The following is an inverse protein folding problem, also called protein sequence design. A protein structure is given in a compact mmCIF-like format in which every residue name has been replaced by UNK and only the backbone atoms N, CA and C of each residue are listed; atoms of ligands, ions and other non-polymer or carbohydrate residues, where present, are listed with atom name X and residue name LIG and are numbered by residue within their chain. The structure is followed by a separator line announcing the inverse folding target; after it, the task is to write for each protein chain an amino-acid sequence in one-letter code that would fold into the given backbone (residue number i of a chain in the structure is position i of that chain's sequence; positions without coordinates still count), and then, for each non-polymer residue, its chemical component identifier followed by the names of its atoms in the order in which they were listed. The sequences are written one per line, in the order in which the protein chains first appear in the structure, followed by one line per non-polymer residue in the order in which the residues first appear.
data_IF_747491251470
#
_entry.id   IF_747491251470
#
_cell.length_a   1.000
_cell.length_b   1.000
_cell.length_c   1.000
_cell.angle_alpha   90.00
_cell.angle_beta   90.00
_cell.angle_gamma   90.00
#
_symmetry.space_group_name_H-M   'P 1'
#
loop_
_entity.id
_entity.type
_entity.pdbx_description
1 polymer ?
#
# COMPACT_ATOMS: atom_id res chain seq x y z
N UNK A 1 30.62 0.58 -18.07
CA UNK A 1 31.16 1.49 -16.99
C UNK A 1 30.41 1.08 -15.66
N UNK A 2 31.19 0.90 -14.92
CA UNK A 2 30.83 0.17 -13.70
C UNK A 2 29.42 0.23 -13.16
N UNK A 3 28.47 -0.42 -12.66
CA UNK A 3 27.80 -0.33 -11.67
C UNK A 3 28.30 -0.31 -10.24
N UNK A 4 28.33 0.77 -9.87
CA UNK A 4 28.16 1.09 -8.38
C UNK A 4 28.10 0.12 -7.36
N UNK A 5 28.82 -1.54 -7.15
CA UNK A 5 27.77 -2.65 -6.32
C UNK A 5 27.58 -1.70 -5.04
N UNK A 6 26.23 -1.08 -5.01
CA UNK A 6 25.85 -0.40 -4.14
C UNK A 6 25.75 -1.87 -2.83
N UNK A 7 25.96 -1.94 -1.66
CA UNK A 7 26.02 -3.23 -0.81
C UNK A 7 24.86 -2.74 -0.40
N UNK A 8 23.66 -3.88 -0.99
CA UNK A 8 22.24 -3.95 0.00
C UNK A 8 22.32 -3.73 1.59
N UNK A 9 22.17 -3.09 2.19
CA UNK A 9 20.93 -3.33 3.22
C UNK A 9 21.36 -5.04 3.93
N UNK A 10 21.08 -5.16 5.35
CA UNK A 10 20.76 -6.11 5.92
C UNK A 10 19.31 -6.73 5.89
N UNK A 11 18.86 -8.03 4.86
CA UNK A 11 17.51 -8.09 5.39
C UNK A 11 17.31 -7.70 3.91
N UNK A 12 17.91 -7.51 3.01
CA UNK A 12 17.58 -6.60 1.67
C UNK A 12 18.00 -7.67 0.62
N UNK A 13 16.86 -8.02 -0.70
CA UNK A 13 16.96 -8.92 -1.57
C UNK A 13 17.21 -8.37 -2.83
N UNK A 14 18.00 -9.01 -3.95
CA UNK A 14 17.44 -9.05 -5.49
C UNK A 14 17.63 -10.45 -5.92
N UNK A 15 16.70 -11.35 -5.80
CA UNK A 15 16.91 -12.49 -6.38
C UNK A 15 17.04 -12.41 -7.89
N UNK A 16 18.15 -13.13 -8.54
CA UNK A 16 17.71 -14.20 -9.86
C UNK A 16 17.11 -15.34 -9.62
N UNK A 17 17.34 -16.25 -9.25
CA UNK A 17 16.44 -17.34 -9.32
C UNK A 17 15.36 -17.80 -8.36
N UNK A 18 14.45 -18.79 -8.00
CA UNK A 18 13.51 -18.66 -7.16
C UNK A 18 14.37 -20.09 -5.95
N UNK A 19 15.67 -20.36 -6.44
CA UNK A 19 16.29 -20.92 -5.55
C UNK A 19 16.84 -20.60 -4.23
N UNK A 20 17.41 -19.26 -4.67
CA UNK A 20 17.87 -18.29 -3.85
C UNK A 20 16.81 -17.85 -2.75
N UNK A 21 15.32 -18.32 -3.16
CA UNK A 21 14.31 -17.87 -1.91
C UNK A 21 14.09 -18.96 -0.90
N UNK A 22 14.07 -18.55 0.20
CA UNK A 22 13.16 -19.19 1.46
C UNK A 22 11.97 -19.89 0.47
N UNK A 23 11.90 -21.16 0.84
CA UNK A 23 10.85 -22.14 0.23
C UNK A 23 9.38 -21.31 0.53
N UNK A 24 9.02 -20.78 1.47
CA UNK A 24 7.50 -20.16 1.82
C UNK A 24 7.02 -19.27 0.69
N UNK A 25 8.20 -18.52 0.27
CA UNK A 25 8.10 -17.25 -0.64
C UNK A 25 8.74 -17.56 -1.93
N UNK A 26 8.99 -18.55 -2.62
CA UNK A 26 9.35 -19.13 -4.15
C UNK A 26 7.99 -19.36 -5.45
N UNK A 27 6.93 -19.64 -4.48
CA UNK A 27 5.58 -19.61 -5.51
C UNK A 27 5.33 -18.18 -5.63
N UNK A 28 6.07 -16.95 -5.50
CA UNK A 28 5.73 -15.20 -5.62
C UNK A 28 6.68 -15.35 -6.73
N UNK A 29 8.07 -15.67 -6.71
CA UNK A 29 8.96 -15.71 -7.76
C UNK A 29 8.65 -15.38 -9.44
N UNK A 30 7.34 -16.67 -9.43
CA UNK A 30 6.94 -16.43 -10.99
C UNK A 30 6.01 -15.60 -11.13
N UNK A 31 5.62 -14.82 -10.10
CA UNK A 31 4.00 -13.45 -10.36
C UNK A 31 5.54 -12.10 -10.18
N UNK A 32 6.53 -12.33 -10.09
CA UNK A 32 7.80 -11.07 -9.60
C UNK A 32 7.51 -9.49 -10.83
N UNK A 33 7.28 -9.96 -12.38
CA UNK A 33 6.67 -9.21 -13.35
C UNK A 33 5.03 -8.69 -13.09
N UNK A 34 4.33 -9.44 -12.41
CA UNK A 34 2.97 -8.66 -11.92
C UNK A 34 3.39 -8.14 -10.83
N UNK A 35 4.11 -7.82 -10.01
CA UNK A 35 4.43 -7.72 -9.04
C UNK A 35 5.11 -5.93 -9.46
N UNK A 36 6.10 -6.33 -10.26
CA UNK A 36 7.29 -5.13 -10.99
C UNK A 36 7.84 -5.40 -12.11
N UNK A 37 6.94 -4.64 -12.80
CA UNK A 37 7.49 -4.64 -14.34
C UNK A 37 8.78 -4.03 -14.52
N UNK A 38 9.51 -3.69 -13.77
CA UNK A 38 10.88 -3.31 -14.29
C UNK A 38 11.80 -4.68 -12.89
N UNK A 39 11.40 -5.48 -12.80
CA UNK A 39 11.71 -6.28 -12.06
C UNK A 39 13.68 -6.17 -12.23
N UNK A 40 13.92 -6.87 -13.24
CA UNK A 40 15.24 -7.08 -13.35
C UNK A 40 16.32 -5.68 -13.92
N UNK A 41 15.26 -4.70 -13.59
CA UNK A 41 16.18 -3.62 -13.45
C UNK A 41 16.75 -3.21 -12.43
N UNK A 42 16.55 -4.62 -11.48
CA UNK A 42 17.31 -4.07 -9.53
C UNK A 42 16.45 -3.53 -9.15
N UNK A 43 15.17 -4.00 -8.92
CA UNK A 43 14.33 -3.87 -7.44
C UNK A 43 14.73 -4.80 -6.18
N UNK A 44 14.73 -4.10 -4.82
CA UNK A 44 14.94 -4.58 -3.95
C UNK A 44 13.59 -5.10 -3.21
N UNK A 45 14.11 -6.24 -2.72
CA UNK A 45 12.66 -6.52 -1.33
C UNK A 45 13.61 -7.08 -0.59
N UNK A 46 12.76 -7.07 0.97
CA UNK A 46 12.70 -7.83 1.93
C UNK A 46 11.94 -9.32 2.18
N UNK A 47 12.37 -10.50 2.63
CA UNK A 47 11.41 -11.60 2.37
C UNK A 47 10.19 -11.35 2.28
N UNK A 48 9.83 -10.32 3.93
CA UNK A 48 8.30 -10.25 4.21
C UNK A 48 7.30 -9.36 3.19
N UNK A 49 7.90 -8.29 2.18
CA UNK A 49 7.21 -7.93 1.22
C UNK A 49 6.72 -8.84 0.49
N UNK A 50 7.39 -10.28 -0.24
CA UNK A 50 6.67 -10.83 -1.24
C UNK A 50 5.34 -11.28 -0.80
N UNK A 51 4.77 -11.48 0.34
CA UNK A 51 3.43 -12.12 0.70
C UNK A 51 2.60 -10.71 0.71
N UNK A 52 2.70 -9.31 0.88
CA UNK A 52 1.72 -8.20 0.91
C UNK A 52 2.00 -6.96 -0.29
N UNK A 53 3.19 -7.26 -0.95
CA UNK A 53 3.74 -6.08 -1.78
C UNK A 53 2.25 -5.89 -2.94
N UNK A 54 1.72 -4.73 -3.23
CA UNK A 54 0.98 -4.88 -4.33
C UNK A 54 1.22 -5.06 -5.74
N UNK A 55 0.35 -6.15 -6.36
CA UNK A 55 0.87 -6.25 -7.76
C UNK A 55 0.80 -4.32 -8.41
N UNK A 56 1.90 -4.45 -9.49
CA UNK A 56 1.86 -3.27 -9.92
C UNK A 56 0.42 -3.01 -10.88
N UNK A 57 -0.15 -3.63 -11.82
CA UNK A 57 -1.68 -3.31 -12.34
C UNK A 57 -2.61 -2.77 -11.09
N UNK A 58 -2.64 -3.75 -9.86
CA UNK A 58 -3.72 -3.29 -8.90
C UNK A 58 -3.37 -1.61 -8.52
N UNK A 59 -1.93 -1.62 -8.04
CA UNK A 59 -1.18 0.20 -7.68
C UNK A 59 -1.89 0.40 -8.35
N UNK A 60 -1.50 0.60 -10.18
CA UNK A 60 -1.58 1.72 -11.12
C UNK A 60 -3.19 1.96 -10.97
N UNK A 61 -4.27 0.80 -10.81
CA UNK A 61 -5.80 1.05 -10.57
C UNK A 61 -6.24 1.49 -9.56
N UNK A 62 -5.58 1.37 -8.29
CA UNK A 62 -6.26 2.25 -7.42
C UNK A 62 -5.90 3.66 -7.16
N UNK A 63 -4.25 4.37 -7.86
CA UNK A 63 -3.82 5.31 -8.39
C UNK A 63 -5.22 6.02 -9.01
N UNK A 64 -5.47 5.01 -10.46
CA UNK A 64 -6.12 5.64 -11.31
C UNK A 64 -7.80 6.11 -10.36
N UNK A 65 -8.16 5.55 -9.72
CA UNK A 65 -9.81 5.21 -8.83
C UNK A 65 -9.44 6.40 -7.71
N UNK A 66 -8.73 6.85 -7.13
CA UNK A 66 -8.25 7.80 -6.47
C UNK A 66 -8.06 8.95 -7.05
N UNK A 67 -6.82 9.35 -8.22
CA UNK A 67 -6.88 10.13 -8.82
C UNK A 67 -8.56 10.74 -9.38
N UNK A 68 -9.54 9.63 -10.10
CA UNK A 68 -10.41 10.55 -10.99
C UNK A 68 -11.36 10.49 -9.68
N UNK A 69 -11.77 9.88 -8.68
CA UNK A 69 -12.90 10.04 -8.10
C UNK A 69 -12.48 10.57 -6.28
N UNK A 70 -11.37 11.12 -6.70
CA UNK A 70 -10.92 11.84 -5.13
C UNK A 70 -11.15 13.43 -4.90
N UNK A 71 -11.23 13.90 -4.03
CA UNK A 71 -11.19 15.25 -4.07
C UNK A 71 -10.10 15.84 -4.89
N UNK A 72 -11.12 16.66 -5.68
CA UNK A 72 -9.40 17.62 -6.38
C UNK A 72 -8.98 18.91 -5.61
N UNK A 73 -9.63 19.04 -4.47
CA UNK A 73 -8.82 20.11 -3.89
C UNK A 73 -7.46 19.72 -3.31
N UNK A 74 -7.50 18.65 -3.10
CA UNK A 74 -6.40 17.57 -2.15
C UNK A 74 -5.19 17.12 -3.21
N UNK A 75 -4.38 17.49 -3.40
CA UNK A 75 -2.46 17.36 -4.16
C UNK A 75 -1.50 16.43 -3.29
N UNK A 76 -2.09 16.16 -2.19
CA UNK A 76 -1.23 15.12 -1.05
C UNK A 76 -1.66 14.06 -1.03
N UNK A 77 -1.34 12.72 -1.38
CA UNK A 77 -1.05 12.14 -0.75
C UNK A 77 -0.09 11.32 0.21
N UNK A 78 -0.85 10.37 1.44
CA UNK A 78 0.26 9.34 2.31
C UNK A 78 -0.65 8.08 2.14
N UNK A 79 0.70 7.60 2.05
CA UNK A 79 0.81 6.41 2.00
C UNK A 79 1.07 5.86 3.21
N UNK A 80 0.65 5.41 3.83
CA UNK A 80 0.25 4.82 5.80
C UNK A 80 1.25 4.32 6.33
N UNK A 81 1.25 2.45 4.89
CA UNK A 81 2.01 1.05 5.20
C UNK A 81 3.20 1.25 4.03
N UNK A 82 3.67 1.76 3.56
CA UNK A 82 3.86 1.71 2.15
C UNK A 82 5.07 0.90 1.94
N UNK A 83 5.40 -0.33 2.63
CA UNK A 83 6.03 -1.32 2.12
C UNK A 83 7.42 -1.52 1.64
N UNK A 84 7.43 -2.14 0.18
CA UNK A 84 8.71 -1.72 -0.34
C UNK A 84 8.02 -0.53 -1.67
N UNK A 85 7.13 0.21 -1.42
CA UNK A 85 6.69 1.35 -2.34
C UNK A 85 6.16 1.08 -3.43
N UNK A 86 5.25 -0.29 -3.45
CA UNK A 86 4.45 -0.40 -4.87
C UNK A 86 3.05 1.00 -5.03
N UNK A 87 2.57 0.68 -3.66
CA UNK A 87 1.24 1.82 -3.97
C UNK A 87 2.03 3.42 -4.08
N UNK A 88 2.90 3.95 -3.34
CA UNK A 88 3.76 5.38 -2.80
C UNK A 88 4.06 5.34 -4.71
N UNK A 89 4.99 4.63 -5.38
CA UNK A 89 5.13 4.76 -6.64
C UNK A 89 4.57 4.67 -7.81
N UNK A 90 2.93 4.14 -7.77
CA UNK A 90 2.54 4.46 -8.49
C UNK A 90 1.25 5.46 -8.25
N UNK A 91 1.10 6.20 -7.26
CA UNK A 91 0.78 7.76 -6.84
C UNK A 91 1.72 8.65 -7.50
N UNK A 92 2.94 8.38 -7.00
CA UNK A 92 3.78 9.28 -8.24
C UNK A 92 4.01 9.18 -9.48
N UNK A 93 3.81 7.73 -10.24
CA UNK A 93 3.15 7.95 -11.67
C UNK A 93 2.21 8.64 -11.80
N UNK A 94 0.81 8.50 -11.28
CA UNK A 94 -0.12 9.12 -11.85
C UNK A 94 0.05 10.40 -11.99
N UNK A 95 0.54 11.64 -11.71
CA UNK A 95 1.27 12.68 -11.99
C UNK A 95 -0.28 13.66 -10.89
N UNK A 96 -1.37 12.82 -10.54
CA UNK A 96 -1.93 13.57 -9.59
C UNK A 96 -1.94 14.63 -8.51
N UNK A 97 -1.14 13.92 -7.94
CA UNK A 97 0.03 14.69 -6.63
C UNK A 97 1.12 15.21 -6.63
N UNK A 98 1.02 15.93 -6.23
CA UNK A 98 2.38 16.87 -6.29
C UNK A 98 3.51 16.48 -5.39
N UNK A 99 3.06 15.90 -3.98
CA UNK A 99 3.62 15.48 -2.84
C UNK A 99 2.85 14.05 -2.89
N UNK A 100 4.03 13.10 -2.59
CA UNK A 100 3.50 11.49 -2.20
C UNK A 100 4.55 11.21 -0.62
N UNK A 101 3.98 11.61 0.42
CA UNK A 101 4.41 11.17 1.48
C UNK A 101 4.29 9.61 2.29
N UNK A 102 5.60 9.01 2.09
CA UNK A 102 5.22 7.02 2.46
C UNK A 102 6.04 6.46 3.76
N UNK A 103 5.39 6.19 4.55
CA UNK A 103 5.71 6.03 6.12
C UNK A 103 6.10 4.59 5.87
N UNK A 104 6.90 3.89 6.12
CA UNK A 104 7.38 2.62 6.65
C UNK A 104 7.96 2.26 7.75
N UNK A 105 7.79 1.45 8.83
CA UNK A 105 8.46 1.38 10.06
C UNK A 105 9.62 0.19 9.95
N UNK A 106 9.60 -0.49 8.75
CA UNK A 106 10.63 -1.53 9.10
C UNK A 106 11.96 -0.69 7.93
N UNK A 107 13.30 -0.19 8.78
CA UNK A 107 13.89 0.40 7.92
C UNK A 107 15.02 -0.19 6.96
N UNK A 108 14.98 -1.70 6.91
CA UNK A 108 15.21 -2.39 5.68
C UNK A 108 14.17 -2.10 4.39
N UNK A 109 13.25 -2.69 4.68
CA UNK A 109 11.69 -2.56 3.34
C UNK A 109 11.91 -1.36 3.75
N UNK A 110 12.17 -0.07 4.25
CA UNK A 110 12.10 1.61 3.96
C UNK A 110 12.74 1.62 2.66
N UNK A 111 14.11 1.23 2.92
CA UNK A 111 15.58 1.31 1.96
C UNK A 111 15.46 0.65 0.97
N UNK A 112 14.33 -0.58 0.61
CA UNK A 112 13.46 -1.21 -1.10
C UNK A 112 13.08 0.01 -1.52
N UNK A 113 12.23 0.24 -0.64
CA UNK A 113 11.27 1.69 -0.99
C UNK A 113 12.01 2.85 -1.75
N UNK A 114 12.75 3.30 -1.05
CA UNK A 114 13.82 4.31 -1.39
C UNK A 114 14.61 3.50 -3.39
N UNK A 115 14.97 2.62 -2.98
CA UNK A 115 15.85 2.68 -4.65
C UNK A 115 15.03 1.98 -5.33
N UNK A 116 13.84 1.21 -4.83
CA UNK A 116 12.61 0.98 -5.99
C UNK A 116 12.13 2.39 -6.67
N UNK A 117 11.80 3.43 -5.81
CA UNK A 117 11.52 4.90 -6.52
C UNK A 117 12.49 5.00 -7.15
N UNK A 118 13.84 5.28 -7.21
CA UNK A 118 14.69 5.35 -8.23
C UNK A 118 15.41 4.30 -9.39
N UNK A 119 14.86 3.22 -9.39
CA UNK A 119 14.34 2.59 -10.19
C UNK A 119 13.08 2.88 -11.18
N UNK A 120 11.99 3.33 -10.69
CA UNK A 120 10.88 3.96 -11.69
C UNK A 120 10.82 5.02 -11.44
N UNK A 121 12.28 6.24 -11.41
CA UNK A 121 12.57 7.87 -12.10
C UNK A 121 11.85 8.87 -11.04
N UNK A 122 10.95 8.30 -10.32
CA UNK A 122 9.56 9.26 -9.31
C UNK A 122 10.59 9.29 -7.30
N UNK A 123 11.68 8.92 -7.02
CA UNK A 123 12.21 9.09 -6.15
C UNK A 123 12.17 10.62 -5.38
N UNK A 124 12.49 11.60 -6.86
CA UNK A 124 12.07 13.33 -6.02
C UNK A 124 10.75 13.94 -5.91
N UNK A 125 9.83 12.65 -6.18
CA UNK A 125 8.16 12.71 -5.71
C UNK A 125 7.52 12.42 -4.28
N UNK A 126 8.41 11.89 -3.70
CA UNK A 126 7.97 11.22 -2.85
C UNK A 126 9.31 10.94 -1.51
N UNK A 127 8.45 11.79 -0.32
CA UNK A 127 9.22 12.13 0.91
C UNK A 127 8.80 10.33 2.17
N UNK A 128 9.98 9.83 2.28
CA UNK A 128 10.07 8.65 2.93
C UNK A 128 10.53 9.22 4.38
N UNK A 129 9.66 8.16 4.95
CA UNK A 129 9.31 9.10 6.68
C UNK A 129 9.51 7.19 7.54
N UNK A 130 10.45 6.95 8.06
CA UNK A 130 10.87 6.18 8.92
C UNK A 130 9.60 5.82 10.57
N UNK A 131 8.85 5.40 10.45
CA UNK A 131 8.42 4.88 11.71
C UNK A 131 6.85 4.27 11.98
N UNK A 132 6.23 4.27 13.08
CA UNK A 132 5.01 3.52 12.87
C UNK A 132 4.05 4.87 12.24
N UNK A 133 2.98 4.59 11.52
CA UNK A 133 2.07 5.54 11.06
C UNK A 133 1.37 6.15 11.44
N UNK A 134 0.70 5.24 12.62
CA UNK A 134 -0.63 5.93 13.54
C UNK A 134 0.19 7.24 14.30
N UNK A 135 2.03 6.92 14.74
CA UNK A 135 2.41 8.09 15.82
C UNK A 135 3.04 9.16 14.78
N UNK A 136 3.57 8.67 13.26
CA UNK A 136 3.93 9.42 12.48
C UNK A 136 2.38 10.41 11.98
N UNK A 137 1.64 10.36 11.48
CA UNK A 137 0.73 10.76 11.38
C UNK A 137 0.05 11.91 12.24
N UNK A 138 0.00 11.60 13.95
CA UNK A 138 -0.22 12.01 14.40
C UNK A 138 0.81 13.34 15.37
N UNK A 139 1.97 12.80 15.04
CA UNK A 139 3.45 13.85 15.46
C UNK A 139 3.92 14.56 14.67
N UNK A 140 4.01 14.11 13.41
CA UNK A 140 4.83 14.56 12.39
C UNK A 140 3.74 15.17 11.28
N UNK A 141 2.64 14.57 11.01
CA UNK A 141 2.13 15.26 9.86
C UNK A 141 0.84 15.50 9.74
N UNK A 142 0.43 15.75 11.28
CA UNK A 142 -1.15 16.18 11.68
C UNK A 142 -1.87 17.24 10.91
N UNK A 143 -1.07 18.07 10.87
CA UNK A 143 -1.59 19.48 9.80
C UNK A 143 -1.96 18.92 8.59
N UNK A 144 -1.04 18.12 7.89
CA UNK A 144 -0.97 17.94 6.37
C UNK A 144 -1.69 17.07 6.35
N UNK A 145 -1.84 15.78 7.20
CA UNK A 145 -3.27 14.67 6.66
C UNK A 145 -4.52 15.27 6.86
N UNK A 146 -5.05 16.16 7.30
CA UNK A 146 -6.32 16.89 6.98
C UNK A 146 -6.65 17.39 5.38
N UNK A 147 -5.54 17.93 4.95
CA UNK A 147 -5.23 18.46 3.57
C UNK A 147 -4.92 17.35 2.17
N UNK A 148 -4.67 16.31 2.73
CA UNK A 148 -4.43 15.31 1.97
C UNK A 148 -5.42 13.83 2.11
N UNK A 149 -5.28 12.91 0.98
CA UNK A 149 -5.43 11.79 0.86
C UNK A 149 -4.65 10.55 1.77
N UNK A 150 -5.19 9.88 2.43
CA UNK A 150 -4.67 8.69 3.12
C UNK A 150 -4.95 7.31 2.88
N UNK A 151 -3.99 6.78 2.24
CA UNK A 151 -3.98 5.48 1.86
C UNK A 151 -3.60 4.56 2.87
N UNK A 152 -3.99 2.93 3.10
CA UNK A 152 -3.05 2.37 3.99
C UNK A 152 -3.60 0.81 3.25
N UNK A 153 -2.58 0.10 3.39
CA UNK A 153 -2.26 -1.03 3.11
C UNK A 153 -1.55 -1.91 5.00
N UNK A 154 -2.40 -1.85 5.32
CA UNK A 154 -2.51 -2.10 6.93
C UNK A 154 -1.79 -4.01 6.25
N UNK A 155 -0.85 -4.48 7.62
CA UNK A 155 -0.90 -5.88 7.78
C UNK A 155 -2.11 -6.73 7.88
N UNK A 156 -2.55 -8.15 7.32
CA UNK A 156 -3.13 -8.29 7.32
C UNK A 156 -3.30 -9.54 8.36
N UNK A 157 -2.30 -9.64 8.79
CA UNK A 157 -2.05 -11.02 9.84
C UNK A 157 -1.38 -12.47 9.39
N UNK A 158 -1.07 -12.17 8.01
CA UNK A 158 -0.25 -13.24 7.21
C UNK A 158 -0.92 -13.96 6.48
N UNK A 159 -0.26 -15.46 6.09
CA UNK A 159 -1.10 -15.55 4.62
C UNK A 159 -2.37 -16.35 4.47
N UNK A 160 -2.20 -16.85 6.28
CA UNK A 160 -3.55 -17.81 6.77
C UNK A 160 -5.07 -17.22 6.68
N UNK A 161 -4.93 -15.67 6.09
CA UNK A 161 -6.28 -14.34 5.68
C UNK A 161 -6.96 -15.53 3.95
N UNK A 162 -6.09 -16.20 4.17
CA UNK A 162 -6.70 -16.84 2.57
C UNK A 162 -7.54 -18.08 2.76
N UNK A 163 -7.85 -18.53 3.93
CA UNK A 163 -8.51 -19.49 4.38
C UNK A 163 -9.95 -19.37 4.90
N UNK A 164 -10.65 -18.36 4.80
CA UNK A 164 -11.93 -17.68 5.21
C UNK A 164 -12.13 -17.61 4.25
N UNK A 165 -13.74 -18.22 4.18
CA UNK A 165 -14.73 -17.45 2.97
C UNK A 165 -15.19 -15.83 3.20
N UNK A 166 -15.04 -15.77 4.56
CA UNK A 166 -15.43 -14.40 5.07
C UNK A 166 -14.44 -13.42 5.88
N UNK A 167 -13.76 -13.06 5.76
CA UNK A 167 -12.32 -12.54 6.25
C UNK A 167 -13.05 -11.56 7.31
N UNK A 168 -12.87 -12.29 8.79
CA UNK A 168 -13.47 -10.65 9.68
C UNK A 168 -12.48 -9.99 10.02
N UNK A 169 -12.74 -8.80 9.91
CA UNK A 169 -11.91 -7.58 9.98
C UNK A 169 -11.48 -7.55 11.47
N UNK A 170 -12.04 -8.04 12.85
CA UNK A 170 -11.79 -7.69 14.01
C UNK A 170 -10.87 -8.47 14.73
N UNK A 171 -10.18 -9.14 13.67
CA UNK A 171 -9.32 -10.20 13.93
C UNK A 171 -7.53 -10.12 13.12
N UNK A 172 -8.21 -9.11 12.55
CA UNK A 172 -6.77 -8.55 11.71
C UNK A 172 -5.90 -7.92 12.39
N UNK A 173 -4.40 -8.75 12.11
CA UNK A 173 -3.34 -8.51 13.49
C UNK A 173 -2.21 -7.30 12.30
N UNK A 174 -1.54 -6.54 13.31
CA UNK A 174 -1.71 -6.44 14.52
C UNK A 174 -2.22 -5.25 14.54
N UNK A 175 -3.01 -4.64 13.62
CA UNK A 175 -4.55 -3.98 13.97
C UNK A 175 -5.91 -3.93 13.64
N UNK A 176 -7.01 -4.43 14.15
CA UNK A 176 -8.01 -4.54 13.91
C UNK A 176 -8.62 -3.35 12.87
N UNK A 177 -9.97 -3.52 12.34
CA UNK A 177 -10.64 -2.77 11.15
C UNK A 177 -10.68 -1.33 12.12
N UNK A 178 -11.33 -1.44 13.75
CA UNK A 178 -11.80 -0.31 14.45
C UNK A 178 -10.67 0.44 14.63
N UNK A 179 -9.20 -0.23 15.58
CA UNK A 179 -8.32 0.44 15.65
C UNK A 179 -7.81 1.51 14.54
N UNK A 180 -7.63 0.70 13.30
CA UNK A 180 -7.23 1.52 11.98
C UNK A 180 -8.41 2.86 11.95
N UNK A 181 -9.55 2.55 11.93
CA UNK A 181 -10.65 3.68 11.16
C UNK A 181 -10.93 4.74 12.62
N UNK A 182 -10.74 4.37 14.06
CA UNK A 182 -10.67 5.32 14.91
C UNK A 182 -9.23 6.70 14.75
N UNK A 183 -7.74 5.24 14.58
CA UNK A 183 -6.88 6.63 14.32
C UNK A 183 -6.76 7.04 13.13
N UNK A 184 -7.47 6.67 12.14
CA UNK A 184 -7.34 7.88 11.08
C UNK A 184 -8.66 9.30 10.87
N UNK A 185 -10.08 8.06 11.28
CA UNK A 185 -11.49 9.20 11.44
C UNK A 185 -11.22 10.39 12.53
N UNK A 186 -10.49 10.31 12.94
CA UNK A 186 -10.03 11.13 14.21
C UNK A 186 -9.37 12.76 13.41
N UNK A 187 -8.70 12.31 12.48
CA UNK A 187 -8.02 13.59 11.20
C UNK A 187 -8.20 13.72 10.06
N UNK A 188 -8.23 12.58 9.74
CA UNK A 188 -8.00 12.06 8.47
C UNK A 188 -9.27 12.31 7.56
N UNK A 189 -10.19 13.26 7.47
CA UNK A 189 -11.31 13.25 5.83
C UNK A 189 -11.10 12.39 4.92
N UNK A 190 -10.18 11.72 4.35
CA UNK A 190 -10.45 11.35 3.39
C UNK A 190 -9.50 10.17 3.37
N UNK A 191 -9.47 8.62 3.69
CA UNK A 191 -8.78 7.94 3.51
C UNK A 191 -9.04 6.81 2.67
N UNK A 192 -8.49 5.69 2.30
CA UNK A 192 -8.94 4.46 1.63
C UNK A 192 -8.04 3.17 2.06
N UNK A 193 -8.98 2.02 2.22
CA UNK A 193 -7.94 0.94 3.09
C UNK A 193 -8.09 0.03 2.02
N UNK A 194 -7.07 -0.22 1.83
CA UNK A 194 -6.58 -2.02 0.95
C UNK A 194 -6.42 -3.10 1.98
N UNK A 195 -7.68 -4.18 1.90
CA UNK A 195 -8.15 -5.03 2.73
C UNK A 195 -8.04 -6.27 1.86
N UNK A 196 -8.10 -7.61 2.55
CA UNK A 196 -8.22 -8.96 2.07
C UNK A 196 -9.31 -8.84 1.25
N UNK A 197 -9.49 -9.50 0.10
CA UNK A 197 -10.91 -9.43 -1.02
C UNK A 197 -11.86 -10.02 -0.32
N UNK A 198 -11.84 -11.10 0.54
CA UNK A 198 -13.00 -11.48 1.12
C UNK A 198 -13.74 -10.85 2.36
N UNK A 199 -13.18 -9.81 2.81
CA UNK A 199 -13.48 -9.02 4.07
C UNK A 199 -14.76 -9.08 4.15
N UNK A 200 -15.02 -8.64 5.52
CA UNK A 200 -16.83 -8.76 5.70
C UNK A 200 -17.20 -7.59 5.56
N UNK A 201 -18.29 -7.40 4.69
CA UNK A 201 -19.02 -6.08 3.91
C UNK A 201 -19.64 -5.52 4.80
N UNK A 202 -20.20 -6.40 5.95
CA UNK A 202 -21.26 -5.90 6.80
C UNK A 202 -20.32 -5.23 8.03
N UNK A 203 -19.28 -5.37 7.99
CA UNK A 203 -18.15 -4.95 9.08
C UNK A 203 -17.69 -3.87 8.82
N UNK A 204 -17.82 -3.01 7.53
CA UNK A 204 -16.91 -2.28 6.93
C UNK A 204 -18.25 -0.80 6.52
N UNK A 205 -19.55 -1.96 6.43
CA UNK A 205 -21.21 -0.87 6.53
C UNK A 205 -21.27 -0.15 7.45
N UNK A 206 -21.03 -0.45 9.06
CA UNK A 206 -21.15 -0.02 10.13
C UNK A 206 -20.24 1.07 10.58
N UNK A 207 -19.22 1.39 9.43
CA UNK A 207 -18.11 2.84 9.47
C UNK A 207 -18.73 3.72 8.24
N UNK A 208 -20.28 3.60 7.33
CA UNK A 208 -20.55 4.06 6.26
C UNK A 208 -20.67 5.38 7.57
N UNK A 209 -20.79 6.59 6.76
CA UNK A 209 -21.41 8.13 7.59
C UNK A 209 -22.67 7.70 7.58
N UNK A 210 -23.45 8.24 8.53
CA UNK A 210 -25.07 8.38 8.54
C UNK A 210 -25.76 8.92 6.74
N UNK A 211 -26.53 8.20 6.27
CA UNK A 211 -27.47 8.53 4.87
C UNK A 211 -26.54 8.71 4.23
N UNK A 212 -25.43 7.79 4.04
CA UNK A 212 -24.34 8.08 2.82
C UNK A 212 -23.97 6.74 2.84
N UNK A 213 -23.62 6.29 1.44
CA UNK A 213 -22.89 5.00 1.05
C UNK A 213 -21.35 4.83 1.23
N UNK A 214 -20.63 3.72 1.61
CA UNK A 214 -19.46 3.19 1.80
C UNK A 214 -18.88 2.37 0.38
N UNK A 215 -18.49 3.72 -0.66
CA UNK A 215 -17.53 2.88 -1.88
C UNK A 215 -16.88 1.90 -1.44
N UNK A 216 -17.21 0.22 -2.09
CA UNK A 216 -16.00 -0.77 -1.70
C UNK A 216 -15.41 -1.33 -3.61
N UNK A 217 -14.82 -1.09 -3.54
CA UNK A 217 -13.78 -1.53 -5.38
C UNK A 217 -13.31 -3.06 -4.76
N UNK A 218 -13.70 -4.09 -6.03
CA UNK A 218 -12.82 -5.11 -5.57
C UNK A 218 -11.43 -5.35 -7.32
N UNK A 219 -10.83 -5.34 -6.64
CA UNK A 219 -9.29 -5.68 -7.69
C UNK A 219 -9.10 -6.76 -8.13
N UNK A 220 -9.31 -7.20 -9.24
CA UNK A 220 -9.84 -8.18 -9.72
C UNK A 220 -8.42 -8.52 -11.17
N UNK A 221 -8.01 -9.47 -10.94
CA UNK A 221 -7.03 -10.21 -11.93
C UNK A 221 -7.28 -11.39 -12.05
N UNK A 222 -6.99 -11.74 -14.03
CA UNK A 222 -7.29 -13.09 -14.33
C UNK A 222 -8.39 -13.52 -13.99
N UNK A 223 -9.59 -12.83 -14.00
CA UNK A 223 -10.74 -13.03 -13.66
C UNK A 223 -11.26 -13.85 -12.13
N UNK A 224 -10.07 -13.24 -10.74
CA UNK A 224 -10.24 -13.67 -9.38
C UNK A 224 -9.81 -12.30 -8.73
N UNK A 225 -10.36 -11.89 -8.10
CA UNK A 225 -10.55 -10.84 -6.88
C UNK A 225 -8.84 -11.23 -6.17
N UNK A 226 -8.49 -10.14 -5.94
CA UNK A 226 -7.19 -9.97 -5.33
C UNK A 226 -6.97 -9.22 -3.55
N UNK A 227 -7.62 -8.14 -4.02
CA UNK A 227 -8.17 -7.73 -3.19
C UNK A 227 -9.04 -6.81 -2.98
N UNK A 228 -10.10 -5.95 -2.26
CA UNK A 228 -10.93 -4.54 -2.28
C UNK A 228 -10.28 -3.26 -1.20
N UNK A 229 -10.65 -2.44 -1.63
CA UNK A 229 -10.51 -1.29 -1.15
C UNK A 229 -11.95 -0.52 -0.44
N UNK A 230 -11.75 0.13 0.34
CA UNK A 230 -12.73 0.92 1.36
C UNK A 230 -12.36 2.44 1.29
N UNK A 231 -13.11 3.20 0.34
CA UNK A 231 -12.97 4.26 0.05
C UNK A 231 -14.47 5.33 1.45
N UNK A 232 -13.21 6.20 2.11
CA UNK A 232 -13.83 6.70 3.46
C UNK A 232 -13.51 8.10 2.88
N UNK A 233 -14.42 9.09 2.84
CA UNK A 233 -14.56 10.25 2.75
C UNK A 233 -15.57 11.39 1.50
N UNK A 234 -14.86 12.16 1.15
CA UNK A 234 -15.66 12.51 -0.53
C UNK A 234 -15.31 12.01 -1.60
N UNK A 235 -15.25 10.47 -1.16
CA UNK A 235 -14.88 9.68 -3.19
C UNK A 235 -16.37 9.77 -4.01
N UNK A 236 -16.30 9.84 -5.31
CA UNK A 236 -16.98 10.05 -6.40
C UNK A 236 -16.76 8.63 -6.86
N UNK A 237 -17.45 7.87 -7.20
CA UNK A 237 -17.10 6.51 -8.35
C UNK A 237 -18.42 7.08 -9.08
N UNK A 238 -17.98 6.99 -11.08
CA UNK A 238 -19.62 7.41 -11.75
C UNK A 238 -18.76 6.18 -12.51
#
# INVERSE_FOLDING_TARGET
MGGTDELMPEGVHHYDESSEMPENIQKYWHQRYDIWSRYDEGIWMTDDVWFGVTPEPIANRIADHIETGGPESKSIIIDAFAGAGGNAIAFALSGRFKQVFAIEKDPATLACARHNSEVYGVASKIWWIEGDCFDVLKKRLKSLAKDAIVFASPPWGGPQYSDDNIFDLSTMQPYNLKHIYDRFSAYVPDFVLFLPRSSDLNQLAKYAPAGKKLEVVHYCTNGSSKALCAYFGEFKFQ
#
